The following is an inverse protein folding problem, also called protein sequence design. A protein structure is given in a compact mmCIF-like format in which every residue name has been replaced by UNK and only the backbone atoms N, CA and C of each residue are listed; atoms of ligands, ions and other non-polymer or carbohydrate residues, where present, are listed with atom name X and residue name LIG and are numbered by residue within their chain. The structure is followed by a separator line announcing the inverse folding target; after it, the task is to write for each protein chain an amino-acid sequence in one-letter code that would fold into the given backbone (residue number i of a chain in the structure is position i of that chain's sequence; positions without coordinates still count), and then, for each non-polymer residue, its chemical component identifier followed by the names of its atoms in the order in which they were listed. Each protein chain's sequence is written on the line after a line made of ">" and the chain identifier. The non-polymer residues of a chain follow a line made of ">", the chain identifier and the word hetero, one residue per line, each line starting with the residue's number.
data_IF_854490359052
#
_entry.id   IF_854490359052
#
_cell.length_a   1.000
_cell.length_b   1.000
_cell.length_c   1.000
_cell.angle_alpha   90.00
_cell.angle_beta   90.00
_cell.angle_gamma   90.00
#
_symmetry.space_group_name_H-M   'P 1'
#
loop_
_entity.id
_entity.type
_entity.pdbx_description
1 polymer ?
#
# COMPACT_ATOMS: atom_id res chain seq x y z
N UNK A 1 12.46 -15.63 -14.87
CA UNK A 1 11.86 -14.53 -13.92
C UNK A 1 12.23 -13.41 -14.35
N UNK A 2 11.72 -12.01 -14.62
CA UNK A 2 12.35 -10.82 -14.64
C UNK A 2 12.72 -10.50 -13.71
N UNK A 3 13.86 -9.60 -13.80
CA UNK A 3 14.70 -9.14 -12.78
C UNK A 3 14.53 -7.50 -12.46
N UNK A 4 13.64 -7.04 -13.78
CA UNK A 4 13.27 -5.68 -13.65
C UNK A 4 12.17 -5.25 -13.24
N UNK A 5 12.44 -4.34 -12.37
CA UNK A 5 11.53 -3.06 -11.19
C UNK A 5 10.34 -4.10 -10.50
N UNK A 6 11.18 -3.12 -9.15
CA UNK A 6 9.47 -3.20 -7.82
C UNK A 6 9.41 -4.68 -7.39
N UNK A 7 10.38 -5.77 -7.98
CA UNK A 7 9.49 -7.06 -7.53
C UNK A 7 10.72 -7.37 -5.89
N UNK A 8 10.52 -7.44 -4.92
CA UNK A 8 11.46 -7.44 -3.99
C UNK A 8 12.03 -9.11 -3.57
N UNK A 9 13.31 -9.33 -3.41
CA UNK A 9 14.27 -10.71 -3.65
C UNK A 9 13.74 -11.18 -1.77
N UNK A 10 14.21 -12.17 -1.44
CA UNK A 10 14.74 -12.58 -0.20
C UNK A 10 16.15 -12.84 -0.25
N UNK A 11 16.51 -13.01 -1.15
CA UNK A 11 18.12 -13.58 -1.30
C UNK A 11 17.94 -14.81 -0.98
N UNK A 12 16.59 -15.97 -0.63
CA UNK A 12 17.30 -16.63 0.47
C UNK A 12 17.43 -17.99 -0.96
N UNK A 13 16.82 -17.53 -2.34
CA UNK A 13 16.27 -19.04 -3.10
C UNK A 13 17.63 -18.53 -4.25
N UNK A 14 18.76 -18.25 -4.08
CA UNK A 14 19.99 -17.70 -5.10
C UNK A 14 21.04 -18.65 -4.40
N UNK A 15 21.25 -18.94 -5.61
CA UNK A 15 23.03 -19.93 -5.79
C UNK A 15 24.18 -19.15 -5.35
N UNK A 16 25.09 -19.00 -5.02
CA UNK A 16 26.15 -18.33 -4.93
C UNK A 16 27.03 -18.36 -6.84
N UNK A 17 26.35 -19.00 -7.48
CA UNK A 17 26.76 -19.18 -8.80
C UNK A 17 26.00 -17.74 -9.39
N UNK A 18 24.67 -17.77 -9.03
CA UNK A 18 23.92 -16.19 -9.29
C UNK A 18 24.11 -15.29 -8.78
N UNK A 19 24.01 -15.35 -7.63
CA UNK A 19 25.10 -13.97 -6.88
C UNK A 19 26.11 -13.52 -7.43
N UNK A 20 26.97 -14.57 -7.37
CA UNK A 20 27.97 -13.87 -9.08
C UNK A 20 27.98 -13.35 -9.59
N UNK A 21 27.13 -13.49 -10.34
CA UNK A 21 25.93 -13.10 -11.55
C UNK A 21 25.66 -11.80 -11.45
N UNK A 22 24.69 -11.70 -10.43
CA UNK A 22 24.26 -10.07 -10.05
C UNK A 22 25.23 -9.29 -9.86
N UNK A 23 26.38 -9.62 -9.01
CA UNK A 23 28.05 -8.59 -8.74
C UNK A 23 28.40 -8.77 -10.06
N UNK A 24 28.98 -9.39 -10.83
CA UNK A 24 29.39 -9.45 -11.94
C UNK A 24 28.12 -8.30 -13.21
N UNK A 25 26.90 -8.38 -13.14
CA UNK A 25 26.33 -7.74 -13.86
C UNK A 25 26.08 -6.22 -13.64
N UNK A 26 26.28 -5.88 -12.54
CA UNK A 26 26.00 -4.61 -11.67
C UNK A 26 24.45 -4.43 -11.29
N UNK A 27 23.99 -5.28 -11.64
CA UNK A 27 22.22 -4.90 -11.44
C UNK A 27 22.34 -4.04 -9.82
N UNK A 28 21.43 -3.10 -10.39
CA UNK A 28 21.60 -2.01 -9.27
C UNK A 28 20.33 -0.76 -9.60
N UNK A 29 19.22 0.04 -8.60
CA UNK A 29 19.64 -0.94 -7.38
C UNK A 29 18.35 -2.22 -7.17
N UNK A 30 18.57 -2.96 -6.26
CA UNK A 30 18.16 -3.94 -5.76
C UNK A 30 17.17 -3.85 -4.92
N UNK A 31 15.52 -4.70 -4.81
CA UNK A 31 14.56 -4.43 -3.80
C UNK A 31 14.52 -5.85 -3.05
N UNK A 32 15.01 -5.79 -1.51
CA UNK A 32 15.28 -6.49 -0.52
C UNK A 32 14.11 -7.00 0.27
N UNK A 33 13.80 -8.06 0.30
CA UNK A 33 12.91 -8.30 1.70
C UNK A 33 13.94 -8.82 2.71
N UNK A 34 14.33 -7.85 3.96
CA UNK A 34 15.07 -8.09 5.14
C UNK A 34 14.41 -9.01 6.46
N UNK A 35 13.16 -8.57 6.37
CA UNK A 35 12.58 -8.90 7.55
C UNK A 35 13.66 -8.85 9.56
N UNK A 36 14.70 -9.65 9.07
CA UNK A 36 15.53 -9.14 10.26
C UNK A 36 16.75 -9.42 9.44
N UNK A 37 18.07 -8.79 10.49
CA UNK A 37 19.25 -8.85 10.24
C UNK A 37 20.06 -9.73 11.07
N UNK A 38 19.45 -10.12 12.39
CA UNK A 38 19.69 -11.07 13.44
C UNK A 38 19.45 -12.84 12.57
N UNK A 39 21.06 -13.51 12.36
CA UNK A 39 20.34 -15.25 11.53
C UNK A 39 19.70 -15.81 11.85
N UNK A 40 19.25 -15.64 13.37
CA UNK A 40 18.32 -17.40 14.13
C UNK A 40 17.24 -16.43 13.88
N UNK A 41 16.49 -15.43 14.18
CA UNK A 41 15.34 -14.73 13.91
C UNK A 41 15.12 -14.78 12.44
N UNK A 42 15.90 -14.52 11.47
CA UNK A 42 15.82 -14.20 9.97
C UNK A 42 15.91 -15.54 9.31
N UNK A 43 15.46 -16.82 9.96
CA UNK A 43 15.71 -18.17 9.67
C UNK A 43 14.53 -18.43 10.05
N UNK A 44 14.18 -18.49 11.22
CA UNK A 44 12.47 -18.51 12.13
C UNK A 44 11.55 -18.14 11.30
N UNK A 45 11.55 -16.20 10.53
CA UNK A 45 10.41 -16.05 9.94
C UNK A 45 10.58 -16.70 8.89
N UNK A 46 11.56 -16.71 7.75
CA UNK A 46 11.91 -17.23 6.90
C UNK A 46 11.26 -18.88 6.42
N UNK A 47 11.30 -19.38 7.49
CA UNK A 47 11.51 -21.22 7.49
C UNK A 47 12.45 -21.53 6.32
N UNK A 48 13.53 -20.81 6.39
CA UNK A 48 14.47 -21.06 5.35
C UNK A 48 15.92 -21.27 5.81
N UNK A 49 16.82 -22.24 5.94
CA UNK A 49 18.23 -22.24 6.46
C UNK A 49 18.98 -21.27 6.00
N UNK A 50 19.09 -21.18 4.20
CA UNK A 50 19.94 -20.30 3.98
C UNK A 50 19.44 -18.52 4.27
N UNK A 51 18.37 -18.36 4.80
CA UNK A 51 17.84 -17.30 5.15
C UNK A 51 19.24 -16.47 5.74
N UNK A 52 20.20 -16.70 7.21
CA UNK A 52 21.37 -17.01 7.82
C UNK A 52 22.09 -16.09 6.75
N UNK A 53 22.66 -15.99 5.80
CA UNK A 53 23.76 -15.39 5.05
C UNK A 53 23.26 -13.83 4.68
N UNK A 54 22.15 -13.40 5.06
CA UNK A 54 21.86 -12.25 4.56
C UNK A 54 23.02 -11.16 4.87
N UNK A 55 23.22 -10.87 5.94
CA UNK A 55 24.05 -10.13 6.29
C UNK A 55 25.72 -9.92 5.24
N UNK A 56 25.96 -11.19 5.12
CA UNK A 56 27.27 -11.33 4.20
C UNK A 56 26.95 -11.01 3.17
N UNK A 57 25.86 -11.13 2.21
CA UNK A 57 25.43 -11.08 1.33
C UNK A 57 25.36 -9.60 0.98
N UNK A 58 24.37 -8.85 1.76
CA UNK A 58 24.46 -7.14 1.87
C UNK A 58 25.76 -6.79 1.59
N UNK A 59 26.81 -7.28 2.65
CA UNK A 59 28.07 -6.56 2.66
C UNK A 59 28.94 -7.06 1.44
N UNK A 60 28.56 -7.99 0.59
CA UNK A 60 29.13 -7.90 -1.20
C UNK A 60 28.67 -7.08 -2.10
N UNK A 61 27.37 -6.86 -1.45
CA UNK A 61 26.74 -5.66 -2.13
C UNK A 61 27.31 -4.27 -2.11
N UNK A 62 27.89 -4.16 -0.93
CA UNK A 62 28.20 -2.99 -0.82
C UNK A 62 29.16 -3.15 -0.92
N UNK A 63 30.38 -3.84 -1.06
CA UNK A 63 31.67 -3.88 -1.89
C UNK A 63 31.71 -3.41 -3.08
N UNK A 64 30.67 -4.16 -3.85
CA UNK A 64 30.44 -3.72 -5.63
C UNK A 64 30.07 -2.58 -5.67
N UNK A 65 29.63 -1.81 -5.03
CA UNK A 65 28.86 -0.70 -4.96
C UNK A 65 27.86 -0.64 -5.78
N UNK A 66 26.99 -1.75 -5.00
CA UNK A 66 25.14 -1.75 -5.53
C UNK A 66 24.64 -1.18 -4.50
N UNK A 67 23.80 -0.62 -4.95
CA UNK A 67 22.54 0.03 -4.08
C UNK A 67 21.16 -1.02 -3.72
N UNK A 68 21.03 -1.05 -2.68
CA UNK A 68 19.39 -1.64 -2.56
C UNK A 68 18.61 -0.69 -1.39
N UNK A 69 17.16 -1.29 -1.88
CA UNK A 69 16.48 -1.13 -0.71
C UNK A 69 15.54 -1.90 -0.07
N UNK A 70 15.20 -1.73 1.10
CA UNK A 70 14.82 -2.40 1.85
C UNK A 70 13.50 -2.62 2.39
N UNK A 71 12.82 -4.32 2.72
CA UNK A 71 11.51 -4.11 2.87
C UNK A 71 11.57 -5.10 4.62
N UNK A 72 11.22 -4.54 5.38
CA UNK A 72 11.15 -5.31 7.00
C UNK A 72 8.99 -5.48 7.00
N UNK A 73 8.75 -6.37 6.65
CA UNK A 73 7.99 -7.20 7.51
C UNK A 73 8.09 -7.49 9.04
N UNK A 74 7.15 -6.49 9.46
CA UNK A 74 7.31 -6.31 11.62
C UNK A 74 6.35 -7.55 11.97
N UNK A 75 7.11 -8.40 12.67
CA UNK A 75 5.29 -9.50 13.10
C UNK A 75 5.92 -9.44 14.75
N UNK A 76 4.88 -8.99 15.58
CA UNK A 76 4.91 -8.53 17.22
C UNK A 76 5.80 -9.74 17.78
N UNK A 77 6.49 -9.51 19.00
CA UNK A 77 7.33 -10.37 19.19
C UNK A 77 7.81 -11.38 18.83
N UNK A 78 8.77 -10.85 17.34
CA UNK A 78 9.75 -11.73 16.64
C UNK A 78 10.50 -10.62 16.42
N UNK A 79 10.34 -9.94 15.17
CA UNK A 79 11.44 -8.65 14.57
C UNK A 79 11.20 -7.63 14.88
N UNK A 80 10.38 -7.45 16.23
CA UNK A 80 10.08 -6.21 16.80
C UNK A 80 10.87 -5.52 17.68
N UNK A 81 10.66 -3.80 18.44
CA UNK A 81 11.49 -3.74 19.46
C UNK A 81 12.72 -3.35 19.05
N UNK A 82 13.82 -4.38 20.28
CA UNK A 82 14.75 -4.16 20.38
C UNK A 82 15.91 -5.12 18.74
N UNK A 83 15.11 -5.89 18.52
CA UNK A 83 15.25 -6.85 17.11
C UNK A 83 15.32 -5.66 15.67
N UNK A 84 14.02 -5.05 15.90
CA UNK A 84 14.38 -3.82 14.74
C UNK A 84 15.24 -3.31 14.66
N UNK A 85 15.84 -2.61 16.12
CA UNK A 85 16.75 -1.70 16.20
C UNK A 85 17.83 -2.18 15.98
N UNK A 86 18.09 -3.28 16.27
CA UNK A 86 19.39 -3.52 15.56
C UNK A 86 19.51 -3.67 14.10
N UNK A 87 18.59 -4.08 13.72
CA UNK A 87 18.06 -4.20 12.22
C UNK A 87 18.24 -3.18 11.40
N UNK A 88 17.87 -2.16 11.81
CA UNK A 88 17.98 -0.43 11.23
C UNK A 88 19.54 -0.18 11.57
N UNK A 89 19.56 -0.39 12.39
CA UNK A 89 21.21 -0.11 12.79
C UNK A 89 22.59 -0.92 11.52
N UNK A 90 22.12 -2.04 11.98
CA UNK A 90 23.17 -2.58 10.97
C UNK A 90 22.86 -2.44 9.56
N UNK A 91 21.28 -2.90 8.86
CA UNK A 91 21.59 -1.48 7.75
C UNK A 91 21.75 -0.21 7.27
N UNK A 92 21.96 0.64 7.90
CA UNK A 92 22.15 2.01 7.93
C UNK A 92 23.44 1.94 8.04
N UNK A 93 24.40 1.12 8.66
CA UNK A 93 25.70 0.74 8.45
C UNK A 93 26.23 0.58 6.98
N UNK A 94 25.32 -0.08 6.34
CA UNK A 94 25.98 0.03 4.71
C UNK A 94 25.43 1.10 3.87
N UNK A 95 24.79 2.14 4.52
CA UNK A 95 25.08 3.75 3.67
C UNK A 95 25.85 3.98 2.89
N UNK A 96 26.07 4.58 2.03
CA UNK A 96 24.80 4.71 1.35
C UNK A 96 24.33 3.78 0.36
N UNK A 97 24.91 2.27 0.27
CA UNK A 97 24.44 1.33 -0.43
C UNK A 97 22.98 0.25 0.27
N UNK A 98 22.59 0.09 1.21
CA UNK A 98 21.75 0.38 1.78
C UNK A 98 21.08 1.63 1.43
N UNK A 99 19.95 2.24 0.44
CA UNK A 99 19.68 3.63 0.25
C UNK A 99 18.20 3.52 1.40
N UNK A 100 17.53 2.60 1.21
CA UNK A 100 16.45 3.24 2.16
C UNK A 100 15.66 1.51 2.68
N UNK A 101 14.45 1.95 3.61
CA UNK A 101 14.02 0.60 4.30
C UNK A 101 12.66 1.19 4.51
N UNK A 102 11.88 0.20 4.18
CA UNK A 102 10.27 -0.21 4.40
C UNK A 102 10.26 -0.97 5.79
N UNK A 103 9.13 -0.18 6.76
CA UNK A 103 9.02 -1.03 7.49
C UNK A 103 6.96 -0.99 7.63
N UNK A 104 7.03 -2.67 7.45
CA UNK A 104 5.16 -2.51 7.07
C UNK A 104 4.80 -4.03 8.41
N UNK A 105 3.50 -3.40 8.66
CA UNK A 105 3.34 -4.42 9.72
C UNK A 105 2.81 -5.77 9.05
N UNK A 106 2.69 -6.98 9.95
CA UNK A 106 2.68 -7.79 9.31
C UNK A 106 0.77 -8.25 8.93
N UNK A 107 0.36 -8.21 7.95
CA UNK A 107 -1.18 -8.43 7.80
C UNK A 107 -1.30 -10.12 7.35
N UNK A 108 -2.51 -10.32 7.71
CA UNK A 108 -2.73 -11.68 7.76
C UNK A 108 -4.32 -12.43 7.58
N UNK A 109 -3.90 -13.40 6.58
CA UNK A 109 -5.71 -13.80 6.21
C UNK A 109 -6.14 -14.64 6.63
N UNK A 110 -7.19 -15.53 6.66
CA UNK A 110 -7.61 -16.18 6.73
C UNK A 110 -7.52 -17.89 6.83
N UNK A 111 -6.98 -17.75 5.74
CA UNK A 111 -6.24 -18.86 5.28
C UNK A 111 -4.52 -19.49 5.86
N UNK A 112 -4.62 -19.81 7.21
CA UNK A 112 -3.32 -19.72 7.26
C UNK A 112 -3.51 -21.29 8.27
N UNK A 113 -4.10 -22.47 7.70
CA UNK A 113 -4.06 -23.32 8.34
C UNK A 113 -2.26 -24.54 8.15
N UNK A 114 -1.98 -24.94 9.31
CA UNK A 114 -0.73 -25.51 9.59
C UNK A 114 0.49 -24.31 9.07
N UNK A 115 0.11 -23.33 9.29
CA UNK A 115 1.29 -21.78 9.42
C UNK A 115 1.87 -21.68 10.88
N UNK A 116 3.04 -21.14 10.72
CA UNK A 116 3.13 -21.04 12.21
C UNK A 116 2.34 -19.47 12.93
N UNK A 117 2.25 -20.42 13.85
CA UNK A 117 1.17 -18.78 14.43
C UNK A 117 1.93 -17.46 14.04
N UNK A 118 1.17 -16.80 14.14
CA UNK A 118 1.51 -15.07 13.83
C UNK A 118 0.12 -14.13 14.38
N UNK A 119 0.60 -13.51 14.97
CA UNK A 119 -0.62 -12.61 14.93
C UNK A 119 -0.37 -10.90 14.69
N UNK A 120 -1.47 -10.37 14.34
CA UNK A 120 -1.15 -8.75 14.04
C UNK A 120 -1.14 -8.12 15.09
N UNK A 121 -0.15 -6.60 15.32
CA UNK A 121 -0.24 -5.76 16.27
C UNK A 121 -1.81 -5.34 16.62
N UNK A 122 -1.32 -4.94 18.07
CA UNK A 122 -2.80 -4.17 18.28
C UNK A 122 -2.01 -2.13 18.60
N UNK A 123 -3.54 -1.45 18.55
CA UNK A 123 -3.09 -0.08 18.27
C UNK A 123 -2.24 -0.15 19.39
N UNK A 124 -1.80 0.05 20.32
CA UNK A 124 -0.98 0.33 21.60
C UNK A 124 0.68 -0.44 20.93
N UNK A 125 0.34 -1.25 20.66
CA UNK A 125 2.25 -1.72 19.78
C UNK A 125 2.48 -1.71 18.60
N UNK A 126 1.34 -1.04 17.66
CA UNK A 126 1.26 0.06 16.11
C UNK A 126 2.09 1.37 16.47
N UNK A 127 1.62 1.69 18.05
CA UNK A 127 2.02 3.52 18.23
C UNK A 127 3.39 2.93 18.60
N UNK A 128 3.51 2.40 19.49
CA UNK A 128 5.25 1.45 20.06
C UNK A 128 6.16 1.10 19.02
N UNK A 129 5.72 0.77 17.84
CA UNK A 129 6.77 0.14 16.72
C UNK A 129 6.69 1.81 15.85
N UNK A 130 5.39 2.44 15.53
CA UNK A 130 6.39 3.85 14.51
C UNK A 130 6.89 4.69 15.82
N UNK A 131 6.74 4.86 16.84
CA UNK A 131 7.69 5.89 17.56
C UNK A 131 9.06 5.09 17.40
N UNK A 132 9.42 3.77 17.33
CA UNK A 132 10.33 3.40 17.43
C UNK A 132 11.63 4.22 15.74
N UNK A 133 10.00 3.69 14.51
CA UNK A 133 10.61 4.01 13.13
C UNK A 133 10.75 5.31 13.02
N UNK A 134 10.21 6.36 13.76
CA UNK A 134 10.60 7.77 13.71
C UNK A 134 11.65 8.60 14.48
N UNK A 135 11.72 7.89 15.58
CA UNK A 135 12.93 8.02 16.24
C UNK A 135 14.37 7.59 15.32
N UNK A 136 13.95 6.63 14.73
CA UNK A 136 15.44 6.30 14.02
C UNK A 136 15.56 6.84 12.96
N UNK A 137 14.13 7.14 12.36
CA UNK A 137 14.56 8.45 11.18
C UNK A 137 14.73 9.44 11.61
N UNK A 138 14.57 10.12 12.18
CA UNK A 138 15.24 11.95 12.89
C UNK A 138 16.30 11.62 13.27
N UNK A 139 17.29 10.46 13.63
CA UNK A 139 18.29 9.99 13.93
C UNK A 139 18.98 10.01 12.41
N UNK A 140 18.66 9.81 11.46
CA UNK A 140 19.35 9.40 10.34
C UNK A 140 19.06 10.41 9.69
N UNK A 141 18.33 11.44 9.62
CA UNK A 141 18.03 13.00 9.29
C UNK A 141 19.32 13.48 9.46
N UNK A 142 19.51 13.89 10.89
CA UNK A 142 20.71 14.84 11.49
C UNK A 142 21.89 14.07 10.86
N UNK A 143 22.15 13.10 10.53
CA UNK A 143 23.70 12.61 10.38
C UNK A 143 23.68 12.21 8.76
N UNK A 144 22.67 11.48 8.15
CA UNK A 144 22.65 11.25 6.96
C UNK A 144 21.91 12.60 5.62
N UNK A 145 21.01 13.51 6.38
CA UNK A 145 20.04 13.87 5.66
C UNK A 145 19.03 13.32 5.15
N UNK A 146 18.95 12.04 5.33
CA UNK A 146 17.72 10.96 4.78
C UNK A 146 17.30 10.58 6.01
N UNK A 147 15.84 10.45 5.83
CA UNK A 147 14.94 9.88 6.84
C UNK A 147 15.01 8.36 6.69
N UNK A 148 16.00 7.71 5.84
CA UNK A 148 16.41 6.60 5.66
C UNK A 148 15.17 5.19 5.62
N UNK A 149 14.73 5.24 7.17
CA UNK A 149 13.75 4.43 7.40
C UNK A 149 12.09 4.88 7.13
N UNK A 150 11.24 4.84 6.54
CA UNK A 150 9.60 5.17 6.68
C UNK A 150 9.21 3.70 7.17
N UNK A 151 7.67 4.45 7.44
CA UNK A 151 6.62 3.59 8.07
C UNK A 151 5.94 3.44 6.99
N UNK A 152 5.24 2.10 6.78
CA UNK A 152 4.23 1.74 5.79
C UNK A 152 3.00 2.70 6.05
N UNK A 153 1.89 3.58 5.45
CA UNK A 153 1.02 4.35 5.61
C UNK A 153 -0.19 3.40 6.86
N UNK A 154 -0.16 1.96 6.46
CA UNK A 154 -0.65 0.88 6.86
C UNK A 154 -0.77 0.99 8.64
N UNK A 155 1.00 0.89 8.87
CA UNK A 155 0.68 1.09 10.53
C UNK A 155 0.70 2.29 11.26
N UNK A 156 0.79 3.80 10.02
CA UNK A 156 0.69 5.03 10.67
C UNK A 156 -1.24 4.69 10.71
N UNK A 157 -1.42 4.32 10.40
CA UNK A 157 -3.49 4.72 10.66
C UNK A 157 -3.74 3.19 11.31
N UNK A 158 -2.58 2.17 11.83
CA UNK A 158 -3.35 0.87 12.73
C UNK A 158 -2.67 2.08 14.11
N UNK A 159 -1.86 3.03 14.38
CA UNK A 159 -1.27 3.74 15.10
C UNK A 159 -2.42 4.76 15.87
N UNK A 160 -3.43 5.18 14.74
CA UNK A 160 -4.07 5.92 14.99
C UNK A 160 -3.61 7.59 14.85
N UNK A 161 -2.33 7.42 14.18
CA UNK A 161 -1.32 9.04 14.16
C UNK A 161 -1.76 9.75 12.77
N UNK A 162 -1.40 10.30 12.62
CA UNK A 162 -1.60 11.34 11.59
C UNK A 162 -0.45 10.98 10.14
N UNK A 163 -0.64 10.83 8.94
CA UNK A 163 0.09 10.69 8.17
C UNK A 163 1.44 11.95 7.91
N UNK A 164 2.10 11.82 7.66
CA UNK A 164 3.55 12.61 7.64
C UNK A 164 3.38 13.50 6.60
N UNK A 165 4.30 14.99 6.43
CA UNK A 165 3.69 15.72 5.47
C UNK A 165 4.12 15.44 4.52
N UNK A 166 3.94 15.92 3.26
CA UNK A 166 4.66 15.32 1.61
C UNK A 166 6.00 15.51 1.61
N UNK A 167 6.64 16.20 1.98
CA UNK A 167 8.06 15.99 1.91
C UNK A 167 8.81 15.36 2.52
N UNK A 168 8.26 15.41 3.67
CA UNK A 168 8.61 14.15 4.65
C UNK A 168 8.77 12.71 4.18
N UNK A 169 8.30 12.57 2.95
CA UNK A 169 8.50 10.89 2.43
C UNK A 169 9.68 11.25 1.35
N UNK A 170 10.37 12.10 1.25
CA UNK A 170 11.46 12.58 0.42
C UNK A 170 10.85 11.88 -1.46
N UNK A 171 12.02 11.46 -1.98
CA UNK A 171 11.11 11.01 -3.52
C UNK A 171 10.76 10.18 -2.99
N UNK A 172 9.94 9.62 -2.18
CA UNK A 172 8.54 8.31 -2.35
C UNK A 172 9.12 6.95 -3.31
N UNK A 173 10.69 6.56 -2.32
CA UNK A 173 11.29 5.50 -2.71
C UNK A 173 11.17 4.29 -2.12
N UNK A 174 9.62 4.24 -1.67
CA UNK A 174 9.16 2.64 -0.76
C UNK A 174 7.42 2.66 -1.16
N UNK A 175 6.76 3.84 -2.08
CA UNK A 175 6.00 3.35 -2.34
C UNK A 175 5.18 1.98 -2.73
N UNK A 176 5.86 1.07 -3.66
CA UNK A 176 5.37 0.34 -3.69
C UNK A 176 5.32 -0.96 -2.08
N UNK A 177 5.73 -0.48 -0.95
CA UNK A 177 5.34 -1.07 0.06
C UNK A 177 4.54 -0.37 0.84
N UNK A 178 3.64 0.45 -0.05
CA UNK A 178 2.55 0.82 1.05
C UNK A 178 3.05 2.25 2.12
N UNK A 179 4.40 3.00 1.40
CA UNK A 179 4.60 4.11 2.21
C UNK A 179 4.45 5.47 1.24
N UNK A 180 3.68 6.03 1.77
CA UNK A 180 3.03 7.62 0.96
C UNK A 180 1.81 7.29 0.40
N UNK A 181 1.33 6.34 0.44
CA UNK A 181 -0.04 6.14 -0.92
C UNK A 181 -0.92 7.22 -0.51
N UNK A 182 -1.07 7.12 0.36
CA UNK A 182 -2.22 8.00 1.08
C UNK A 182 -1.77 9.53 0.79
N UNK A 183 -0.82 10.19 1.12
CA UNK A 183 -0.29 11.58 0.90
C UNK A 183 0.07 11.78 -0.49
N UNK A 184 0.26 11.01 -1.44
CA UNK A 184 0.77 10.75 -2.28
C UNK A 184 -0.68 11.07 -3.80
N UNK A 185 -2.14 10.08 -2.73
CA UNK A 185 -3.10 10.50 -3.41
C UNK A 185 -3.98 11.84 -3.35
N UNK A 186 -3.52 12.21 -2.04
CA UNK A 186 -4.67 13.20 -1.17
C UNK A 186 -3.95 14.64 -2.32
N UNK A 187 -2.63 14.84 -2.15
CA UNK A 187 -1.99 15.95 -3.25
C UNK A 187 -2.02 15.85 -4.40
N UNK A 188 -2.42 14.69 -5.44
CA UNK A 188 -2.96 14.75 -6.79
C UNK A 188 -4.43 15.12 -6.62
N UNK A 189 -5.09 14.77 -5.90
CA UNK A 189 -6.28 14.88 -5.62
C UNK A 189 -6.76 16.31 -5.40
N UNK A 190 -6.44 16.77 -4.28
CA UNK A 190 -6.28 18.19 -4.02
C UNK A 190 -5.58 19.26 -4.94
N UNK A 191 -4.55 18.89 -5.64
CA UNK A 191 -4.22 19.75 -6.98
C UNK A 191 -5.05 19.59 -8.04
N UNK A 192 -5.51 18.59 -8.40
CA UNK A 192 -6.50 18.31 -9.44
C UNK A 192 -7.81 19.15 -9.25
N UNK A 193 -8.67 18.48 -8.12
CA UNK A 193 -9.65 19.52 -7.88
C UNK A 193 -9.91 20.89 -8.16
N UNK A 194 -9.14 21.23 -7.37
CA UNK A 194 -8.79 22.89 -7.60
C UNK A 194 -8.63 23.38 -8.94
N UNK A 195 -8.36 22.69 -9.89
CA UNK A 195 -8.70 23.01 -11.30
C UNK A 195 -9.59 22.80 -12.09
N UNK A 196 -10.74 22.38 -11.31
CA UNK A 196 -12.47 22.30 -11.72
C UNK A 196 -12.99 23.51 -11.80
N UNK A 197 -14.11 23.34 -12.65
CA UNK A 197 -15.53 24.14 -12.08
C UNK A 197 -16.80 23.40 -10.97
N UNK A 198 -17.05 24.04 -10.41
CA UNK A 198 -18.40 23.36 -9.92
C UNK A 198 -19.26 23.11 -10.73
N UNK A 199 -20.08 21.84 -10.50
CA UNK A 199 -21.13 21.22 -11.93
C UNK A 199 -22.38 22.52 -11.51
N UNK A 200 -22.91 22.02 -12.91
CA UNK A 200 -24.43 22.86 -12.85
C UNK A 200 -25.72 22.43 -12.01
N UNK A 201 -25.45 21.23 -11.81
CA UNK A 201 -26.24 20.56 -11.03
C UNK A 201 -25.36 19.73 -10.24
N UNK A 202 -26.09 18.96 -9.19
CA UNK A 202 -25.79 18.12 -8.23
C UNK A 202 -25.40 16.72 -8.67
N UNK A 203 -24.67 16.38 -8.94
CA UNK A 203 -24.52 14.74 -8.88
C UNK A 203 -23.63 13.99 -7.76
N UNK A 204 -24.55 13.03 -7.89
CA UNK A 204 -24.39 11.79 -6.30
C UNK A 204 -23.49 10.51 -6.93
N UNK A 205 -22.63 10.07 -6.44
CA UNK A 205 -22.02 8.95 -6.83
C UNK A 205 -21.86 8.13 -5.23
N UNK A 206 -21.62 6.80 -5.18
CA UNK A 206 -21.34 5.72 -4.26
C UNK A 206 -19.44 5.66 -4.82
N UNK A 207 -18.97 5.30 -3.13
CA UNK A 207 -17.94 4.81 -3.66
C UNK A 207 -17.28 3.66 -2.48
N UNK A 208 -16.52 2.77 -2.72
CA UNK A 208 -16.02 1.75 -1.64
C UNK A 208 -14.81 1.61 -1.51
N UNK A 209 -14.10 1.25 -0.69
CA UNK A 209 -12.62 0.89 -0.08
C UNK A 209 -12.72 -0.12 1.14
N UNK A 210 -11.42 -0.45 1.39
CA UNK A 210 -10.96 -1.07 2.92
C UNK A 210 -11.37 -0.15 3.96
N UNK A 211 -11.76 -0.85 5.11
CA UNK A 211 -11.71 -0.52 6.31
C UNK A 211 -10.71 0.61 6.78
N UNK A 212 -9.56 0.49 5.93
CA UNK A 212 -8.28 0.89 7.05
C UNK A 212 -8.44 2.79 6.73
N UNK A 213 -8.88 3.30 5.67
CA UNK A 213 -8.42 4.45 4.99
C UNK A 213 -9.65 4.86 4.72
N UNK A 214 -10.79 4.24 5.52
CA UNK A 214 -12.00 4.81 5.57
C UNK A 214 -12.34 6.07 5.83
N UNK A 215 -11.72 6.43 6.97
CA UNK A 215 -11.50 8.03 8.01
C UNK A 215 -11.13 8.66 6.86
N UNK A 216 -9.99 8.44 6.55
CA UNK A 216 -8.66 9.36 5.17
C UNK A 216 -9.73 9.80 4.39
N UNK A 217 -10.43 8.46 3.51
CA UNK A 217 -10.64 8.84 2.50
C UNK A 217 -12.20 9.38 2.65
N UNK A 218 -13.24 9.54 3.84
CA UNK A 218 -14.24 10.37 3.95
C UNK A 218 -14.11 11.84 4.00
N UNK A 219 -12.84 11.75 5.03
CA UNK A 219 -12.44 13.32 5.11
C UNK A 219 -12.37 14.01 3.43
N UNK A 220 -11.05 13.44 2.52
CA UNK A 220 -10.69 14.03 1.75
C UNK A 220 -12.17 14.02 0.90
N UNK A 221 -12.83 13.31 0.85
CA UNK A 221 -13.87 13.36 -0.61
C UNK A 221 -15.26 14.29 0.22
N UNK A 222 -15.10 14.91 1.15
CA UNK A 222 -15.72 16.44 1.78
C UNK A 222 -15.30 17.22 0.59
N UNK A 223 -14.31 17.45 -0.24
CA UNK A 223 -13.36 18.54 -0.76
C UNK A 223 -14.33 18.32 -2.28
N UNK A 224 -15.36 17.51 -2.55
CA UNK A 224 -16.27 17.93 -3.54
C UNK A 224 -17.47 18.37 -3.09
N UNK A 225 -17.60 18.68 -1.78
CA UNK A 225 -18.88 19.79 -1.58
C UNK A 225 -18.86 21.05 -2.35
N UNK A 226 -18.50 21.87 -2.23
CA UNK A 226 -18.03 23.25 -3.22
C UNK A 226 -18.54 22.72 -4.18
N UNK A 227 -18.32 21.75 -5.27
CA UNK A 227 -18.46 21.54 -6.44
C UNK A 227 -19.88 20.45 -6.86
N UNK A 228 -20.90 21.01 -5.83
CA UNK A 228 -22.04 20.36 -5.97
C UNK A 228 -22.04 18.71 -6.18
N UNK A 229 -20.58 18.16 -5.62
CA UNK A 229 -20.38 16.36 -5.70
C UNK A 229 -21.12 15.83 -4.34
N UNK A 230 -21.45 15.00 -4.29
CA UNK A 230 -22.05 14.39 -3.20
C UNK A 230 -22.11 12.87 -3.02
N UNK A 231 -20.62 13.00 -2.34
CA UNK A 231 -19.93 10.80 -2.47
C UNK A 231 -20.84 10.30 -1.43
N UNK A 232 -21.15 9.15 -1.43
CA UNK A 232 -21.55 8.11 -0.31
C UNK A 232 -20.38 7.21 -0.09
N UNK A 233 -19.46 7.11 0.94
CA UNK A 233 -18.33 6.49 0.92
C UNK A 233 -18.53 4.70 2.00
N UNK A 234 -18.59 3.77 1.11
CA UNK A 234 -18.94 2.43 2.04
C UNK A 234 -17.57 1.92 2.58
N UNK A 235 -17.49 1.51 3.23
CA UNK A 235 -16.67 1.13 4.31
C UNK A 235 -16.50 -0.60 3.64
N UNK A 236 -15.55 -1.45 3.54
CA UNK A 236 -15.94 -2.58 2.81
C UNK A 236 -15.41 -3.38 3.92
N UNK A 237 -15.82 -4.44 4.64
CA UNK A 237 -14.87 -6.08 5.37
C UNK A 237 -14.92 -6.61 4.63
N UNK A 238 -13.29 -7.05 4.30
CA UNK A 238 -13.15 -8.21 3.84
C UNK A 238 -13.36 -9.73 4.74
N UNK A 239 -14.27 -10.43 4.07
CA UNK A 239 -14.93 -11.31 4.42
C UNK A 239 -14.20 -12.78 4.16
N UNK A 240 -13.85 -12.58 2.37
CA UNK A 240 -12.94 -13.42 1.52
C UNK A 240 -11.29 -14.21 1.98
N UNK A 241 -10.71 -13.13 3.01
CA UNK A 241 -9.27 -13.27 3.09
C UNK A 241 -9.53 -13.22 4.78
N UNK A 242 -10.42 -12.53 5.47
CA UNK A 242 -10.66 -11.90 6.54
C UNK A 242 -11.07 -10.58 7.11
N UNK A 243 -11.35 -10.88 8.40
CA UNK A 243 -11.51 -8.99 8.83
C UNK A 243 -10.55 -8.43 9.09
N UNK A 244 -9.12 -9.45 9.48
CA UNK A 244 -8.12 -9.02 9.47
C UNK A 244 -7.18 -7.98 8.26
N UNK A 245 -7.72 -8.46 7.04
CA UNK A 245 -7.53 -7.87 5.74
C UNK A 245 -7.80 -6.42 6.00
N UNK A 246 -7.80 -5.56 6.00
CA UNK A 246 -8.32 -4.12 6.08
C UNK A 246 -8.20 -3.08 5.16
N UNK A 247 -6.87 -3.23 4.29
CA UNK A 247 -6.67 -2.96 2.62
C UNK A 247 -7.57 -2.99 2.04
N UNK A 248 -7.73 -1.61 0.88
CA UNK A 248 -8.38 -2.07 0.24
C UNK A 248 -8.58 -2.65 -1.50
N UNK A 249 -7.05 -2.93 -1.32
CA UNK A 249 -6.72 -3.81 -2.78
C UNK A 249 -6.94 -5.31 -3.03
N UNK A 250 -7.24 -5.71 -1.39
CA UNK A 250 -8.01 -7.16 -1.27
C UNK A 250 -9.09 -7.52 -0.98
N UNK A 251 -10.10 -6.32 -1.15
CA UNK A 251 -11.41 -6.55 -1.41
C UNK A 251 -12.34 -7.35 -2.55
N UNK A 252 -13.08 -8.42 -2.46
CA UNK A 252 -13.37 -9.18 -3.57
C UNK A 252 -14.74 -8.37 -4.33
N UNK A 253 -15.24 -8.79 -4.98
CA UNK A 253 -16.35 -8.73 -5.84
C UNK A 253 -17.72 -9.68 -4.49
N UNK A 254 -17.76 -10.65 -4.06
CA UNK A 254 -18.28 -11.22 -2.98
C UNK A 254 -18.43 -10.18 -2.17
N UNK A 255 -17.52 -10.04 -1.34
CA UNK A 255 -17.07 -8.79 -0.26
C UNK A 255 -18.50 -7.59 -0.49
N UNK A 256 -18.04 -6.84 -1.73
CA UNK A 256 -19.06 -6.43 -2.47
C UNK A 256 -20.69 -6.18 -2.76
N UNK A 257 -20.85 -7.08 -3.09
CA UNK A 257 -22.20 -7.42 -3.40
C UNK A 257 -22.83 -7.88 -2.01
N UNK A 258 -21.95 -8.74 -0.74
CA UNK A 258 -22.59 -8.77 0.38
C UNK A 258 -23.06 -7.84 1.21
N UNK A 259 -22.32 -6.79 0.66
CA UNK A 259 -22.37 -5.48 1.69
C UNK A 259 -23.68 -4.55 1.21
N UNK A 260 -22.92 -4.55 -0.36
CA UNK A 260 -23.79 -3.13 -1.18
C UNK A 260 -24.96 -3.47 -1.63
N UNK A 261 -25.57 -4.96 -1.67
CA UNK A 261 -26.77 -4.96 -2.63
C UNK A 261 -27.97 -4.73 -2.25
N UNK A 262 -28.40 -3.57 -2.84
CA UNK A 262 -30.01 -3.08 -2.21
C UNK A 262 -29.42 -1.74 -1.40
N UNK A 263 -28.35 -1.40 -1.25
CA UNK A 263 -27.77 -0.26 -0.21
C UNK A 263 -27.03 0.82 -0.81
N UNK A 264 -27.16 1.14 -2.12
CA UNK A 264 -26.14 2.05 -2.68
C UNK A 264 -27.62 3.04 -3.15
N UNK A 265 -26.90 4.11 -3.10
CA UNK A 265 -27.62 5.49 -2.85
C UNK A 265 -27.74 6.40 -4.01
N UNK A 266 -26.79 5.34 -4.95
CA UNK A 266 -26.92 6.18 -6.62
C UNK A 266 -26.84 5.06 -7.55
N UNK A 267 -26.61 4.89 -8.72
CA UNK A 267 -26.35 3.62 -9.75
C UNK A 267 -24.66 3.46 -10.49
N UNK A 268 -24.33 4.56 -9.14
CA UNK A 268 -22.71 4.29 -9.66
C UNK A 268 -21.75 4.30 -8.31
N UNK A 269 -20.89 3.12 -8.92
CA UNK A 269 -20.11 3.08 -7.53
C UNK A 269 -18.60 3.09 -8.48
N UNK A 270 -18.03 4.20 -7.78
CA UNK A 270 -16.12 4.51 -8.02
C UNK A 270 -15.46 3.44 -7.11
N UNK A 271 -14.38 2.52 -7.96
CA UNK A 271 -13.71 1.47 -6.93
C UNK A 271 -12.49 1.63 -6.89
N UNK A 272 -11.24 2.12 -5.96
CA UNK A 272 -9.73 1.41 -6.93
C UNK A 272 -9.79 0.54 -7.92
N UNK A 273 -8.98 0.67 -8.78
CA UNK A 273 -8.12 -0.23 -9.71
C UNK A 273 -7.62 -1.22 -8.84
N UNK A 274 -7.19 -0.64 -7.81
CA UNK A 274 -6.10 -1.64 -7.32
C UNK A 274 -6.73 -2.74 -6.55
N UNK A 275 -8.06 -2.97 -6.39
CA UNK A 275 -9.45 -4.01 -6.58
C UNK A 275 -9.20 -5.14 -6.78
N UNK A 276 -8.75 -4.48 -8.41
CA UNK A 276 -8.64 -5.85 -9.91
C UNK A 276 -7.34 -6.30 -10.03
N UNK A 277 -7.45 -7.72 -10.46
CA UNK A 277 -5.79 -8.13 -11.06
C UNK A 277 -5.47 -6.85 -12.17
N UNK A 278 -3.83 -7.21 -12.08
CA UNK A 278 -3.54 -5.92 -12.52
C UNK A 278 -3.46 -6.67 -14.42
N UNK A 279 -4.08 -5.46 -15.36
CA UNK A 279 -4.28 -5.57 -16.63
C UNK A 279 -5.69 -6.28 -16.60
N UNK A 280 -6.32 -6.18 -15.39
CA UNK A 280 -7.60 -7.04 -16.00
C UNK A 280 -8.94 -6.62 -14.86
N UNK A 281 -9.60 -6.79 -15.94
CA UNK A 281 -11.70 -6.36 -14.93
C UNK A 281 -11.70 -7.38 -14.61
N UNK A 282 -11.02 -8.01 -13.61
CA UNK A 282 -11.20 -9.46 -12.71
C UNK A 282 -11.38 -8.68 -11.25
N UNK A 283 -11.85 -9.42 -10.22
CA UNK A 283 -11.30 -9.33 -8.86
C UNK A 283 -11.06 -10.79 -8.61
N UNK A 284 -10.21 -10.91 -7.08
CA UNK A 284 -9.39 -11.99 -6.68
C UNK A 284 -9.89 -12.92 -6.60
N UNK A 285 -11.15 -12.89 -6.62
CA UNK A 285 -12.32 -13.98 -5.97
C UNK A 285 -13.05 -14.28 -7.79
N UNK A 286 -12.29 -14.01 -9.07
CA UNK A 286 -12.73 -14.50 -10.39
C UNK A 286 -13.72 -13.59 -10.95
N UNK A 287 -14.47 -12.87 -9.99
CA UNK A 287 -15.94 -11.81 -10.90
C UNK A 287 -15.13 -10.67 -11.71
N UNK A 288 -15.71 -10.85 -12.61
CA UNK A 288 -15.55 -9.72 -13.44
C UNK A 288 -16.25 -8.22 -13.09
N UNK A 289 -15.90 -7.08 -13.33
CA UNK A 289 -16.25 -6.14 -13.14
C UNK A 289 -18.02 -5.80 -13.60
N UNK A 290 -18.34 -6.37 -14.72
CA UNK A 290 -19.41 -6.73 -15.36
C UNK A 290 -20.61 -7.27 -14.78
N UNK A 291 -20.26 -8.68 -14.08
CA UNK A 291 -20.88 -9.29 -13.51
C UNK A 291 -21.35 -9.01 -12.14
N UNK A 292 -20.30 -7.62 -11.07
CA UNK A 292 -20.68 -7.11 -9.98
C UNK A 292 -21.35 -5.93 -10.43
N UNK A 293 -21.38 -5.40 -11.60
CA UNK A 293 -22.22 -4.15 -11.97
C UNK A 293 -23.76 -5.04 -12.02
N UNK A 294 -23.77 -5.93 -13.09
CA UNK A 294 -25.38 -6.72 -13.04
C UNK A 294 -26.00 -7.44 -12.09
N UNK A 295 -25.18 -7.64 -10.86
CA UNK A 295 -25.43 -8.03 -9.26
C UNK A 295 -26.12 -6.82 -8.37
N UNK A 296 -25.52 -5.60 -8.97
CA UNK A 296 -25.83 -4.49 -7.92
C UNK A 296 -26.26 -3.08 -8.82
N UNK A 297 -27.00 -3.71 -9.81
CA UNK A 297 -27.71 -3.28 -10.97
C UNK A 297 -27.09 -1.24 -10.55
N UNK A 298 -26.20 -1.54 -10.81
CA UNK A 298 -25.04 -0.01 -10.64
C UNK A 298 -24.49 -0.01 -11.57
N UNK A 299 -23.31 0.99 -12.14
CA UNK A 299 -22.04 1.30 -13.21
C UNK A 299 -20.98 1.22 -12.66
N UNK A 300 -20.19 0.48 -12.15
CA UNK A 300 -19.20 -0.03 -11.33
C UNK A 300 -18.58 0.55 -12.12
N UNK A 301 -17.17 1.80 -12.01
CA UNK A 301 -16.19 2.22 -12.73
C UNK A 301 -14.98 2.07 -11.74
N UNK A 302 -14.20 1.26 -12.32
CA UNK A 302 -12.69 0.82 -11.54
C UNK A 302 -12.00 2.73 -11.98
N UNK A 303 -11.27 3.30 -11.11
CA UNK A 303 -10.46 4.37 -11.11
C UNK A 303 -9.08 4.00 -10.92
N UNK A 304 -7.78 4.37 -11.57
CA UNK A 304 -6.62 4.47 -11.45
C UNK A 304 -6.08 4.94 -9.93
N UNK A 305 -4.96 4.35 -9.63
CA UNK A 305 -4.95 4.63 -8.11
C UNK A 305 -4.35 6.35 -7.32
N UNK A 306 -4.90 6.91 -8.72
CA UNK A 306 -3.93 8.12 -8.21
C UNK A 306 -4.64 9.47 -8.53
N UNK A 307 -4.65 10.61 -7.35
CA UNK A 307 -6.06 11.19 -6.97
C UNK A 307 -6.50 12.10 -7.97
N UNK A 308 -5.89 12.68 -8.94
CA UNK A 308 -6.24 13.29 -10.10
C UNK A 308 -6.82 12.44 -11.04
N UNK A 309 -6.36 11.35 -11.06
CA UNK A 309 -7.40 10.27 -11.48
C UNK A 309 -8.60 10.16 -11.41
N UNK A 310 -8.49 9.88 -10.12
CA UNK A 310 -10.07 9.90 -9.37
C UNK A 310 -10.89 11.29 -9.41
N UNK A 311 -10.44 12.63 -9.34
CA UNK A 311 -11.06 13.82 -9.65
C UNK A 311 -11.44 13.56 -11.10
N UNK A 312 -10.24 13.41 -12.12
CA UNK A 312 -10.83 13.75 -13.41
C UNK A 312 -12.19 12.58 -14.16
N UNK A 313 -11.83 11.45 -13.38
CA UNK A 313 -13.06 10.83 -13.80
C UNK A 313 -14.72 11.11 -13.57
N UNK A 314 -14.49 11.22 -12.07
CA UNK A 314 -15.68 11.81 -11.19
C UNK A 314 -16.65 12.89 -12.26
N UNK A 315 -15.37 13.98 -12.25
CA UNK A 315 -16.40 15.56 -13.55
C UNK A 315 -16.46 14.71 -14.42
N UNK A 316 -15.84 13.67 -15.58
CA UNK A 316 -15.92 13.20 -16.36
C UNK A 316 -17.47 12.44 -16.49
N UNK A 317 -17.39 11.34 -15.61
CA UNK A 317 -18.90 10.92 -15.61
C UNK A 317 -19.68 11.92 -15.07
N UNK A 318 -19.42 12.95 -14.13
CA UNK A 318 -21.02 13.53 -14.28
C UNK A 318 -21.01 14.32 -15.50
N UNK A 319 -20.32 14.77 -16.33
CA UNK A 319 -20.37 15.46 -17.38
C UNK A 319 -21.24 14.37 -18.22
N UNK A 320 -20.79 13.18 -18.71
CA UNK A 320 -21.34 12.59 -19.56
C UNK A 320 -22.62 12.30 -19.55
N UNK A 321 -23.01 11.69 -17.64
CA UNK A 321 -24.93 12.10 -17.65
C UNK A 321 -25.43 12.96 -17.70
N UNK A 322 -24.71 14.21 -17.63
CA UNK A 322 -25.16 15.57 -18.53
C UNK A 322 -25.83 15.62 -19.66
N UNK A 323 -25.50 15.19 -20.61
CA UNK A 323 -25.58 15.15 -22.14
C UNK A 323 -26.63 13.71 -22.71
N UNK A 324 -26.27 12.72 -21.84
CA UNK A 324 -27.30 11.94 -21.93
C UNK A 324 -28.08 12.01 -21.10
N UNK A 325 -29.00 12.64 -20.49
CA UNK A 325 -30.20 13.49 -20.17
C UNK A 325 -30.48 14.27 -21.01
N UNK A 326 -30.03 14.62 -21.80
CA UNK A 326 -30.52 15.86 -23.06
C UNK A 326 -31.24 15.32 -23.93
N UNK A 327 -29.93 14.33 -24.23
CA UNK A 327 -31.09 13.08 -25.51
C UNK A 327 -31.90 13.08 -25.49
N UNK A 328 -32.31 12.51 -24.25
CA UNK A 328 -33.84 11.77 -23.89
C UNK A 328 -34.84 12.28 -23.76
N UNK A 329 -34.72 13.72 -23.89
CA UNK A 329 -35.63 14.68 -23.74
C UNK A 329 -35.78 15.79 -24.94
N UNK A 330 -36.29 14.66 -25.94
CA UNK A 330 -36.59 15.02 -27.56
C UNK A 330 -37.52 14.34 -28.93
#
# INVERSE_FOLDING_TARGET
>A
MSFYMGNYITLTNISDAEFKRILKRRISPLYISVHATDSEIRKRIMGNADAGKLMYMLTQLRKANLQFHSQIVCCPGINDGGVLQKTLSDLFSLFPFAASVAVVPVGLTKYREGLFPLRIFTTGEAKALLALVNSFAATCKKVADTSFVYAADELILLAGAALPEYDEYEDFVQLENGVGLLRQFERGFIDAINKMNPLDRHFSFDAAGGTLAHLFMKELLLAFEPYKIHPTLHAIENIYFGSSVTVGGLITGKDLISQLKGKLSSNILFLPHSMLKAQEDVFLDGMTVQELSNELEAAVIPVRGEGDKWVETVFAEAMRRHTQQKEVVF
#
